data_IF_352406072841
#
_entry.id   IF_352406072841
#
_cell.length_a   1.000
_cell.length_b   1.000
_cell.length_c   1.000
_cell.angle_alpha   90.00
_cell.angle_beta   90.00
_cell.angle_gamma   90.00
#
_symmetry.space_group_name_H-M   'P 1'
#
loop_
_entity.id
_entity.type
_entity.pdbx_description
1 polymer ?
#
# COMPACT_ATOMS: atom_id res chain seq x y z
N UNK A 1 -34.18 -45.97 -7.78
CA UNK A 1 -33.12 -45.66 -6.95
C UNK A 1 -32.45 -44.10 -7.33
N UNK A 2 -33.21 -43.07 -6.83
CA UNK A 2 -32.46 -41.80 -7.35
C UNK A 2 -31.40 -41.23 -5.97
N UNK A 3 -30.07 -41.17 -6.42
CA UNK A 3 -29.18 -41.04 -5.48
C UNK A 3 -29.08 -39.58 -4.98
N UNK A 4 -28.97 -39.33 -4.25
CA UNK A 4 -29.25 -38.03 -3.78
C UNK A 4 -27.42 -36.86 -4.11
N UNK A 5 -28.00 -35.88 -5.11
CA UNK A 5 -27.35 -35.27 -5.28
C UNK A 5 -26.43 -34.50 -4.53
N UNK A 6 -25.55 -34.55 -3.71
CA UNK A 6 -24.92 -34.07 -3.04
C UNK A 6 -24.06 -32.12 -3.80
N UNK A 7 -24.62 -31.29 -2.55
CA UNK A 7 -24.76 -29.70 -3.28
C UNK A 7 -23.07 -29.74 -2.80
N UNK A 8 -22.70 -29.17 -3.84
CA UNK A 8 -21.88 -28.62 -4.01
C UNK A 8 -21.31 -27.60 -3.24
N UNK A 9 -19.63 -27.75 -2.53
CA UNK A 9 -19.85 -27.03 -0.96
C UNK A 9 -19.30 -25.30 -1.77
N UNK A 10 -19.83 -24.62 -0.72
CA UNK A 10 -20.28 -23.22 -1.15
C UNK A 10 -18.97 -22.67 -1.25
N UNK A 11 -18.69 -21.84 -2.04
CA UNK A 11 -17.29 -20.61 -1.94
C UNK A 11 -16.58 -20.65 -0.95
N UNK A 12 -15.90 -21.42 -0.69
CA UNK A 12 -15.31 -21.16 1.05
C UNK A 12 -14.29 -19.46 0.43
N UNK A 13 -14.54 -18.85 1.73
CA UNK A 13 -14.03 -17.00 1.57
C UNK A 13 -12.34 -16.97 0.46
N UNK A 14 -11.92 -16.09 -0.28
CA UNK A 14 -11.46 -16.34 -0.99
C UNK A 14 -9.87 -15.65 -0.12
N UNK A 15 -9.34 -17.07 0.08
CA UNK A 15 -8.08 -16.63 0.86
C UNK A 15 -6.65 -15.96 0.45
N UNK A 16 -6.08 -15.65 0.52
CA UNK A 16 -5.25 -14.11 0.32
C UNK A 16 -3.95 -15.18 -0.34
N UNK A 17 -3.26 -14.50 -1.21
CA UNK A 17 -2.27 -15.53 -1.69
C UNK A 17 -1.19 -15.60 -0.49
N UNK A 18 -0.73 -14.67 -0.27
CA UNK A 18 0.08 -14.71 1.10
C UNK A 18 -0.09 -15.22 2.59
N UNK A 19 -1.26 -15.57 2.36
CA UNK A 19 -1.69 -16.51 3.43
C UNK A 19 -1.51 -17.65 3.82
N UNK A 20 -0.99 -18.58 2.63
CA UNK A 20 -0.18 -19.84 2.54
C UNK A 20 1.42 -19.49 2.65
N UNK A 21 1.91 -18.49 2.49
CA UNK A 21 3.34 -18.51 3.02
C UNK A 21 3.74 -19.14 4.06
N UNK A 22 4.43 -19.90 4.41
CA UNK A 22 5.32 -19.88 5.72
C UNK A 22 5.54 -19.39 6.49
N UNK A 23 5.29 -18.48 7.40
CA UNK A 23 5.28 -17.56 8.77
C UNK A 23 6.97 -18.33 9.37
N UNK A 24 7.74 -17.71 9.58
CA UNK A 24 8.88 -18.49 10.46
C UNK A 24 8.54 -17.27 11.74
N UNK A 25 7.49 -16.64 12.08
CA UNK A 25 7.11 -16.12 13.04
C UNK A 25 5.66 -15.54 12.80
N UNK A 26 5.31 -15.21 14.15
CA UNK A 26 3.91 -14.60 14.03
C UNK A 26 2.89 -14.74 13.06
N UNK A 27 1.49 -14.45 12.90
CA UNK A 27 0.14 -14.38 11.96
C UNK A 27 0.34 -13.45 11.14
N UNK A 28 0.05 -14.18 10.01
CA UNK A 28 0.01 -13.22 8.38
C UNK A 28 -1.13 -12.26 9.00
N UNK A 29 -2.29 -12.06 10.04
CA UNK A 29 -2.78 -11.21 10.15
C UNK A 29 -2.34 -10.00 10.74
N UNK A 30 -1.45 -10.41 12.13
CA UNK A 30 -1.19 -9.40 12.94
C UNK A 30 0.44 -8.60 12.22
N UNK A 31 1.05 -9.22 10.91
CA UNK A 31 2.08 -8.90 10.40
C UNK A 31 1.35 -7.89 9.33
N UNK A 32 0.48 -8.13 8.68
CA UNK A 32 -0.15 -7.51 7.84
C UNK A 32 -0.42 -6.15 8.82
N UNK A 33 -1.43 -6.48 9.65
CA UNK A 33 -2.09 -5.16 10.74
C UNK A 33 -0.70 -3.95 10.47
N UNK A 34 0.06 -4.68 11.81
CA UNK A 34 1.52 -3.80 12.04
C UNK A 34 2.44 -3.42 10.86
N UNK A 35 2.67 -3.71 9.57
CA UNK A 35 3.35 -3.51 8.74
C UNK A 35 2.43 -2.39 7.54
N UNK A 36 0.92 -2.21 7.95
CA UNK A 36 0.28 -1.34 7.27
C UNK A 36 0.46 0.11 8.06
N UNK A 37 0.19 -0.08 9.35
CA UNK A 37 0.04 1.10 10.58
C UNK A 37 1.73 1.75 10.58
N UNK A 38 2.66 0.80 10.38
CA UNK A 38 4.33 1.33 10.21
C UNK A 38 4.84 1.83 8.81
N UNK A 39 3.70 1.52 7.84
CA UNK A 39 4.35 2.05 6.46
C UNK A 39 3.36 3.66 6.42
N UNK A 40 1.95 3.69 7.06
CA UNK A 40 0.88 4.23 6.61
C UNK A 40 1.78 5.06 7.99
N UNK A 41 1.45 5.23 9.22
CA UNK A 41 2.42 6.47 9.91
C UNK A 41 3.78 6.63 9.98
N UNK A 42 4.12 5.95 9.30
CA UNK A 42 6.03 6.41 8.84
C UNK A 42 5.93 7.45 8.00
N UNK A 43 4.88 7.04 6.72
CA UNK A 43 5.18 7.68 5.68
C UNK A 43 4.43 9.09 6.52
N UNK A 44 2.89 9.23 6.89
CA UNK A 44 2.88 10.67 7.10
C UNK A 44 3.82 11.53 8.49
N UNK A 45 4.50 10.78 8.89
CA UNK A 45 5.61 11.29 10.00
C UNK A 45 6.39 12.15 8.52
N UNK A 46 7.04 11.33 7.75
CA UNK A 46 7.77 11.67 6.43
C UNK A 46 7.15 13.24 6.17
N UNK A 47 6.01 12.95 5.45
CA UNK A 47 5.09 14.06 5.07
C UNK A 47 5.39 15.34 5.72
N UNK A 48 4.94 14.88 7.36
CA UNK A 48 4.95 16.17 8.26
C UNK A 48 6.47 16.14 9.07
N UNK A 49 7.72 16.05 8.38
CA UNK A 49 8.47 16.59 8.83
C UNK A 49 9.09 17.73 8.28
N UNK A 50 9.89 18.41 8.51
CA UNK A 50 10.47 19.85 8.48
C UNK A 50 12.18 19.81 8.74
N UNK A 51 12.87 21.22 8.25
CA UNK A 51 14.34 20.98 9.10
C UNK A 51 14.65 20.88 10.34
N UNK A 52 14.01 21.43 11.72
CA UNK A 52 13.40 21.89 12.68
C UNK A 52 13.24 20.13 13.60
N UNK A 53 12.79 19.49 12.46
CA UNK A 53 11.88 18.08 13.05
C UNK A 53 12.72 17.03 12.06
N UNK A 54 14.35 17.54 11.92
CA UNK A 54 15.23 15.97 10.93
C UNK A 54 14.93 14.34 11.97
N UNK A 55 14.95 14.55 13.54
CA UNK A 55 14.13 13.52 14.21
C UNK A 55 13.12 13.03 13.63
N UNK A 56 12.20 13.63 13.55
CA UNK A 56 10.71 13.10 13.27
C UNK A 56 10.89 11.95 11.58
N UNK A 57 11.69 12.74 10.94
CA UNK A 57 12.23 12.17 9.39
C UNK A 57 12.60 10.84 9.85
N UNK A 58 13.79 10.53 10.42
CA UNK A 58 14.64 9.60 10.74
C UNK A 58 13.32 8.55 11.25
N UNK A 59 12.73 9.06 12.42
CA UNK A 59 11.59 7.79 12.83
C UNK A 59 10.84 7.58 11.98
N UNK A 60 10.05 8.36 10.94
CA UNK A 60 8.89 8.18 9.90
C UNK A 60 9.89 7.13 8.96
N UNK A 61 10.97 7.37 8.53
CA UNK A 61 11.91 6.69 7.32
C UNK A 61 12.11 5.12 7.87
N UNK A 62 12.56 4.86 9.29
CA UNK A 62 13.01 3.48 10.07
C UNK A 62 11.25 3.28 10.29
N UNK A 63 10.54 3.44 10.51
CA UNK A 63 8.80 2.77 10.22
C UNK A 63 8.45 2.73 9.44
N UNK A 64 8.68 3.46 8.39
CA UNK A 64 8.21 3.34 7.24
C UNK A 64 9.00 1.93 6.35
N UNK A 65 10.42 1.78 6.55
CA UNK A 65 11.17 1.00 5.88
C UNK A 65 10.75 -0.56 6.59
N UNK A 66 10.25 -0.19 8.28
CA UNK A 66 10.52 -1.63 9.22
C UNK A 66 9.25 -1.96 8.61
N UNK A 67 7.94 -1.34 8.45
CA UNK A 67 6.94 -1.77 7.85
C UNK A 67 6.63 -2.90 6.56
N UNK A 68 7.27 -2.33 5.86
CA UNK A 68 7.53 -2.72 4.17
C UNK A 68 8.50 -4.35 4.74
N UNK A 69 9.51 -4.21 5.74
CA UNK A 69 10.35 -5.58 6.25
C UNK A 69 9.03 -6.58 6.90
N UNK A 70 8.44 -5.64 7.82
CA UNK A 70 7.29 -6.81 8.82
C UNK A 70 6.40 -7.55 7.48
N UNK A 71 5.86 -6.69 6.38
CA UNK A 71 4.50 -7.14 5.30
C UNK A 71 4.66 -8.96 5.05
N UNK A 72 3.87 -9.38 4.91
CA UNK A 72 4.02 -11.13 4.65
C UNK A 72 3.71 -11.26 2.81
N UNK A 73 5.30 -11.52 2.92
CA UNK A 73 5.62 -11.54 1.52
C UNK A 73 6.85 -12.37 1.04
N UNK A 74 7.37 -12.83 -0.29
CA UNK A 74 8.66 -13.49 -0.31
C UNK A 74 9.57 -12.36 -0.26
N UNK A 75 10.92 -13.23 0.52
CA UNK A 75 11.57 -12.12 1.07
C UNK A 75 12.57 -10.99 -0.37
N UNK A 76 12.71 -11.72 -1.40
CA UNK A 76 13.30 -10.59 -2.20
C UNK A 76 12.60 -9.84 -2.54
N UNK A 77 10.94 -9.59 -2.83
CA UNK A 77 10.08 -9.18 -3.07
C UNK A 77 9.94 -7.70 -2.26
N UNK A 78 10.45 -7.96 -0.97
CA UNK A 78 10.22 -7.36 0.41
C UNK A 78 11.61 -6.20 0.13
N UNK A 79 12.61 -6.43 -0.19
CA UNK A 79 13.95 -5.71 -0.21
C UNK A 79 13.40 -4.72 -1.65
N UNK A 80 13.34 -5.49 -2.69
CA UNK A 80 13.40 -4.55 -3.83
C UNK A 80 11.77 -3.23 -3.69
N UNK A 81 10.67 -3.73 -3.04
CA UNK A 81 9.92 -2.47 -3.04
C UNK A 81 10.16 -1.29 -1.41
N UNK A 82 11.17 -1.33 -0.61
CA UNK A 82 11.89 -0.80 0.45
C UNK A 82 12.53 0.25 -0.79
N UNK A 83 13.04 0.18 -1.07
CA UNK A 83 13.83 1.43 -1.75
C UNK A 83 13.10 2.35 -2.36
N UNK A 84 12.61 1.74 -3.64
CA UNK A 84 11.60 2.91 -4.44
C UNK A 84 10.73 3.51 -3.60
N UNK A 85 10.21 2.84 -2.54
CA UNK A 85 8.71 3.64 -1.68
C UNK A 85 9.70 4.16 -0.81
N UNK A 86 10.21 4.12 -0.54
CA UNK A 86 11.10 4.95 0.43
C UNK A 86 11.39 6.43 -0.07
N UNK A 87 12.11 6.34 -1.48
CA UNK A 87 12.17 7.09 -2.40
C UNK A 87 11.61 8.44 -2.44
N UNK A 88 10.22 7.22 -3.11
CA UNK A 88 8.40 8.18 -3.18
C UNK A 88 7.80 9.06 -2.11
N UNK A 89 8.38 8.33 -0.92
CA UNK A 89 8.34 8.93 0.95
C UNK A 89 8.65 10.42 0.14
N UNK A 90 10.07 10.00 -0.13
CA UNK A 90 11.00 11.80 -0.04
C UNK A 90 10.79 12.27 -0.68
N UNK A 91 10.22 12.28 -1.82
CA UNK A 91 9.77 13.11 -2.57
C UNK A 91 8.34 13.71 -1.84
N UNK A 92 7.93 13.67 -1.57
CA UNK A 92 6.73 14.08 -0.95
C UNK A 92 7.32 15.31 -0.27
N UNK A 93 8.36 15.00 0.45
CA UNK A 93 8.59 16.84 1.65
C UNK A 93 8.78 17.50 0.63
N UNK A 94 8.95 17.81 -1.10
CA UNK A 94 8.73 19.13 -2.09
C UNK A 94 7.12 19.53 -1.92
N UNK A 95 6.41 19.11 -1.39
CA UNK A 95 5.13 19.38 -1.14
C UNK A 95 3.54 18.68 -1.93
N UNK A 96 2.54 18.82 -1.88
CA UNK A 96 0.92 18.34 -2.60
C UNK A 96 1.69 18.10 -3.52
N UNK A 97 2.03 18.60 -4.83
CA UNK A 97 2.38 19.00 -5.97
C UNK A 97 2.56 17.22 -6.47
N UNK A 98 4.07 16.66 -5.64
CA UNK A 98 4.41 15.08 -5.02
C UNK A 98 3.51 14.14 -5.28
N UNK A 99 2.52 14.20 -5.11
CA UNK A 99 1.17 13.64 -4.36
C UNK A 99 1.17 12.14 -5.70
N UNK A 100 1.28 12.58 -6.70
CA UNK A 100 1.91 11.87 -7.74
C UNK A 100 2.28 10.32 -7.46
N UNK A 101 3.53 10.37 -6.90
CA UNK A 101 4.31 9.52 -6.50
C UNK A 101 3.74 8.51 -5.78
N UNK A 102 3.25 8.63 -4.56
CA UNK A 102 2.00 7.96 -4.57
C UNK A 102 1.74 6.77 -5.10
N UNK A 103 1.56 6.78 -6.32
CA UNK A 103 1.82 5.74 -7.00
C UNK A 103 2.14 4.58 -6.99
N UNK A 104 3.98 4.97 -6.85
CA UNK A 104 4.73 3.55 -6.76
C UNK A 104 4.79 3.00 -5.61
N UNK A 105 4.63 3.37 -4.11
CA UNK A 105 4.27 2.45 -3.37
C UNK A 105 2.88 1.83 -3.51
N UNK A 106 1.94 2.38 -4.42
CA UNK A 106 0.90 1.64 -4.67
C UNK A 106 1.40 0.48 -5.44
N UNK A 107 1.97 0.55 -6.54
CA UNK A 107 2.05 0.02 -7.51
C UNK A 107 3.20 -1.73 -6.42
N UNK A 108 3.93 -1.09 -5.96
CA UNK A 108 4.90 -1.90 -5.07
C UNK A 108 3.83 -2.70 -4.11
N UNK A 109 2.79 -2.25 -3.22
CA UNK A 109 1.93 -2.77 -2.42
C UNK A 109 1.56 -4.16 -3.30
N UNK A 110 0.85 -3.52 -4.60
CA UNK A 110 0.64 -4.77 -5.31
C UNK A 110 1.17 -6.08 -5.66
N UNK A 111 2.16 -5.57 -6.20
CA UNK A 111 3.12 -6.82 -6.47
C UNK A 111 4.25 -7.34 -5.35
N UNK A 112 4.13 -7.00 -4.29
CA UNK A 112 4.22 -7.67 -2.85
C UNK A 112 3.35 -8.50 -2.26
N UNK A 113 2.27 -7.86 -2.93
CA UNK A 113 0.70 -9.17 -1.92
C UNK A 113 0.13 -10.08 -3.32
N UNK A 114 1.29 -9.71 -4.24
CA UNK A 114 1.51 -10.77 -4.85
C UNK A 114 -0.41 -11.07 -5.91
N UNK A 115 -0.43 -9.77 -6.13
CA UNK A 115 -2.16 -9.44 -6.99
C UNK A 115 -2.45 -9.82 -8.40
N UNK A 116 -3.42 -10.24 -9.35
CA UNK A 116 -3.21 -10.41 -10.33
C UNK A 116 -2.70 -9.13 -11.54
N UNK A 117 -1.58 -9.44 -12.32
CA UNK A 117 -1.07 -8.23 -13.03
C UNK A 117 -1.93 -7.11 -13.23
N UNK A 118 -3.79 -7.72 -13.56
CA UNK A 118 -4.65 -7.26 -14.33
C UNK A 118 -4.98 -5.66 -13.05
N UNK A 119 -4.86 -6.05 -11.66
CA UNK A 119 -4.96 -5.29 -10.74
C UNK A 119 -4.10 -3.97 -10.91
N UNK A 120 -3.07 -4.25 -11.54
CA UNK A 120 -2.54 -2.32 -12.56
C UNK A 120 -3.36 -1.48 -12.77
N UNK A 121 -4.39 -1.79 -13.34
CA UNK A 121 -5.80 -1.37 -13.62
C UNK A 121 -6.32 -0.19 -12.45
N UNK A 122 -5.78 -0.72 -11.13
CA UNK A 122 -6.66 -0.16 -9.69
C UNK A 122 -5.55 1.44 -10.13
N UNK A 123 -4.71 1.42 -9.84
CA UNK A 123 -3.66 2.50 -10.23
C UNK A 123 -4.30 3.98 -11.07
N UNK A 124 -5.11 3.24 -12.08
CA UNK A 124 -5.42 5.18 -13.10
C UNK A 124 -5.99 5.66 -12.30
N UNK A 125 -7.22 4.94 -11.51
CA UNK A 125 -7.81 6.28 -10.66
C UNK A 125 -7.03 6.82 -9.37
N UNK A 126 -6.41 6.27 -8.93
CA UNK A 126 -5.55 6.37 -7.71
C UNK A 126 -4.46 7.61 -8.54
N UNK A 127 -3.74 7.01 -9.69
CA UNK A 127 -2.90 8.30 -10.45
C UNK A 127 -3.91 9.81 -10.94
N UNK A 128 -4.96 9.22 -11.01
CA UNK A 128 -6.15 10.39 -11.48
C UNK A 128 -6.30 10.79 -10.21
N UNK A 129 -6.85 10.62 -9.14
CA UNK A 129 -6.47 11.37 -8.14
C UNK A 129 -5.45 12.37 -7.77
N UNK A 130 -4.24 11.67 -7.76
CA UNK A 130 -3.10 12.71 -7.11
C UNK A 130 -2.50 13.09 -7.98
N UNK A 131 -2.85 13.51 -9.48
CA UNK A 131 -2.95 14.20 -10.82
C UNK A 131 -4.08 15.51 -9.98
N UNK A 132 -5.08 15.28 -10.19
CA UNK A 132 -6.24 16.13 -9.97
C UNK A 132 -5.97 16.69 -8.46
N UNK A 133 -5.51 16.08 -7.28
CA UNK A 133 -4.97 16.29 -5.71
C UNK A 133 -4.26 17.61 -5.90
N UNK A 134 -3.04 16.85 -6.71
CA UNK A 134 -1.69 17.96 -6.99
C UNK A 134 -1.60 18.95 -7.36
N UNK A 135 -2.30 18.94 -8.44
CA UNK A 135 -2.99 20.33 -9.42
C UNK A 135 -3.60 21.13 -7.68
N UNK A 136 -4.67 21.07 -7.35
CA UNK A 136 -5.42 21.72 -6.61
C UNK A 136 -4.93 22.03 -5.32
N UNK A 137 -4.07 21.51 -4.83
CA UNK A 137 -3.55 21.85 -3.43
C UNK A 137 -1.70 22.19 -3.82
N UNK A 138 -1.17 21.94 -5.21
CA UNK A 138 0.03 22.35 -5.19
C UNK A 138 0.79 23.24 -4.48
N UNK A 139 0.27 24.61 -4.15
CA UNK A 139 0.57 25.95 -3.78
C UNK A 139 0.58 25.99 -2.51
N UNK A 140 -0.12 25.47 -1.77
CA UNK A 140 -0.70 25.43 -0.15
C UNK A 140 -0.08 23.82 0.63
N UNK A 141 1.25 24.19 0.71
CA UNK A 141 1.93 22.84 2.10
C UNK A 141 0.98 22.83 3.41
N UNK A 142 -0.02 23.37 3.37
CA UNK A 142 -1.22 22.92 4.48
C UNK A 142 -1.90 21.95 3.96
N UNK A 143 -2.38 22.31 3.12
CA UNK A 143 -3.09 20.84 2.24
C UNK A 143 -2.03 19.69 2.33
N UNK A 144 -0.83 19.09 2.52
CA UNK A 144 -0.38 18.10 2.62
C UNK A 144 -1.03 16.88 3.26
N UNK A 145 -1.55 17.37 4.25
CA UNK A 145 -2.52 16.35 4.95
C UNK A 145 -3.58 15.95 4.64
N UNK A 146 -4.43 16.95 3.84
CA UNK A 146 -5.18 16.83 3.24
C UNK A 146 -5.10 15.75 1.85
N UNK A 147 -4.09 16.14 0.90
CA UNK A 147 -3.70 15.82 0.21
C UNK A 147 -3.48 14.40 0.11
N UNK A 148 -2.31 13.40 1.28
CA UNK A 148 -2.66 12.21 1.65
C UNK A 148 -3.53 11.58 2.14
N UNK A 149 -4.35 12.74 2.90
CA UNK A 149 -5.85 11.43 2.85
C UNK A 149 -6.62 10.82 1.85
N UNK A 150 -7.11 11.97 1.03
CA UNK A 150 -7.36 11.98 -0.32
C UNK A 150 -6.75 10.82 -1.20
N UNK A 151 -6.00 10.58 -1.73
CA UNK A 151 -5.09 9.72 -2.69
C UNK A 151 -4.81 8.24 -1.53
N UNK A 152 -4.56 8.63 -0.16
CA UNK A 152 -4.35 7.46 0.30
C UNK A 152 -5.98 6.66 0.61
N UNK A 153 -7.16 7.60 0.64
CA UNK A 153 -8.31 6.84 0.59
C UNK A 153 -8.41 6.17 -0.92
N UNK A 154 -8.00 6.79 -2.07
CA UNK A 154 -8.08 6.14 -2.97
C UNK A 154 -6.98 4.93 -3.18
N UNK A 155 -6.01 5.06 -2.46
CA UNK A 155 -5.58 3.81 -2.66
C UNK A 155 -6.10 2.77 -1.69
N UNK A 156 -6.73 3.06 -0.86
CA UNK A 156 -7.23 1.75 -0.08
C UNK A 156 -8.38 1.82 -0.58
N UNK A 157 -9.41 2.58 -1.18
CA UNK A 157 -9.91 1.73 -2.05
C UNK A 157 -9.71 0.63 -3.63
N UNK A 158 -8.66 1.77 -4.37
CA UNK A 158 -8.35 0.75 -5.15
C UNK A 158 -7.64 -0.43 -4.92
N UNK A 159 -7.05 -0.84 -3.53
CA UNK A 159 -6.38 -2.23 -2.99
C UNK A 159 -7.65 -2.86 -2.93
N UNK A 160 -8.68 -2.40 -2.14
CA UNK A 160 -9.82 -3.17 -1.93
C UNK A 160 -10.43 -3.65 -3.00
N UNK A 161 -10.66 -2.87 -4.06
CA UNK A 161 -11.33 -3.16 -5.82
C UNK A 161 -10.43 -4.31 -6.10
N UNK A 162 -9.04 -3.88 -6.09
CA UNK A 162 -8.13 -5.05 -6.80
C UNK A 162 -8.54 -6.88 -6.08
N UNK A 163 -9.20 -7.15 -5.09
CA UNK A 163 -9.76 -8.12 -4.64
C UNK A 163 -10.36 -9.03 -5.20
N UNK A 164 -11.36 -7.94 -6.26
CA UNK A 164 -12.54 -8.54 -6.85
C UNK A 164 -11.75 -8.87 -8.34
N UNK A 165 -11.01 -8.90 -8.73
CA UNK A 165 -10.40 -9.04 -9.87
C UNK A 165 -9.91 -10.46 -10.13
N UNK A 166 -10.10 -11.16 -10.27
CA UNK A 166 -9.86 -12.72 -10.74
C UNK A 166 -8.24 -13.17 -11.24
N UNK A 167 -7.61 -13.71 -10.49
CA UNK A 167 -6.96 -14.67 -11.33
C UNK A 167 -7.00 -15.12 -12.30
N UNK A 168 -6.61 -14.67 -14.23
CA UNK A 168 -7.17 -15.19 -15.22
C UNK A 168 -5.14 -16.41 -14.69
N UNK A 169 -5.78 -17.94 -14.50
CA UNK A 169 -4.63 -19.04 -14.82
C UNK A 169 -4.29 -18.66 -16.09
#
# INVERSE_FOLDING_TARGET
>A
MTSPAVPAPAPGPRREPTASLPLRWGDHATRLWTGIWLIVGGGVSIAGSNTEALWVLALGTTAHVAGWCVLPSSGCRRVVAVGPATLAMWLLLTGPRFVIVLVVPYLLWLYVRHRAPLSVLTAVPVAAAAILVGDAFGHDYSRMLAALAIVGATMAAGAWASRLIPRRR
#
